data_IF_074294637206
#
_entry.id   IF_074294637206
#
_cell.length_a   1.000
_cell.length_b   1.000
_cell.length_c   1.000
_cell.angle_alpha   90.00
_cell.angle_beta   90.00
_cell.angle_gamma   90.00
#
_symmetry.space_group_name_H-M   'P 1'
#
loop_
_entity.id
_entity.type
_entity.pdbx_description
1 polymer ?
#
# COMPACT_ATOMS: atom_id res chain seq x y z
N UNK A 1 -25.58 7.42 1.36
CA UNK A 1 -24.33 8.44 1.56
C UNK A 1 -22.86 7.66 1.55
N UNK A 2 -22.93 6.48 1.88
CA UNK A 2 -21.54 5.91 1.66
C UNK A 2 -20.94 6.02 -0.23
N UNK A 3 -21.55 5.61 -0.98
CA UNK A 3 -21.02 6.31 -2.25
C UNK A 3 -20.65 7.35 -2.62
N UNK A 4 -21.11 8.77 -2.29
CA UNK A 4 -21.02 9.91 -2.21
C UNK A 4 -19.89 10.48 -1.78
N UNK A 5 -19.41 9.42 -0.41
CA UNK A 5 -18.21 9.75 0.21
C UNK A 5 -17.01 9.11 -0.43
N UNK A 6 -17.49 8.14 -1.12
CA UNK A 6 -15.94 6.89 -1.73
C UNK A 6 -15.72 7.85 -3.09
N UNK A 7 -16.66 8.78 -3.74
CA UNK A 7 -16.19 9.39 -4.78
C UNK A 7 -15.35 10.75 -4.05
N UNK A 8 -16.01 11.15 -3.18
CA UNK A 8 -15.20 12.16 -3.04
C UNK A 8 -13.39 12.10 -2.52
N UNK A 9 -13.65 10.83 -1.58
CA UNK A 9 -12.36 10.90 -1.11
C UNK A 9 -11.42 10.11 -2.16
N UNK A 10 -12.08 9.56 -3.11
CA UNK A 10 -11.33 9.00 -4.67
C UNK A 10 -10.86 10.29 -5.10
N UNK A 11 -11.75 11.02 -5.57
CA UNK A 11 -11.08 12.60 -6.24
C UNK A 11 -10.24 13.00 -5.08
N UNK A 12 -10.48 13.20 -3.92
CA UNK A 12 -8.87 13.81 -3.10
C UNK A 12 -7.63 12.99 -3.02
N UNK A 13 -7.89 11.77 -2.88
CA UNK A 13 -6.82 11.02 -3.12
C UNK A 13 -6.31 11.12 -4.45
N UNK A 14 -7.10 11.03 -5.29
CA UNK A 14 -6.87 11.24 -7.43
C UNK A 14 -5.55 12.25 -7.57
N UNK A 15 -6.27 13.63 -6.33
CA UNK A 15 -5.83 15.15 -6.45
C UNK A 15 -4.11 14.61 -5.92
N UNK A 16 -4.73 14.48 -5.18
CA UNK A 16 -3.24 14.25 -3.76
C UNK A 16 -2.05 13.33 -4.48
N UNK A 17 -2.21 12.51 -5.39
CA UNK A 17 -1.59 11.94 -6.19
C UNK A 17 -0.56 12.63 -7.31
N UNK A 18 -1.76 12.92 -7.82
CA UNK A 18 -0.88 13.93 -9.22
C UNK A 18 -0.65 15.20 -8.54
N UNK A 19 -0.68 15.73 -7.37
CA UNK A 19 0.08 17.10 -6.66
C UNK A 19 1.59 16.35 -6.09
N UNK A 20 1.64 15.06 -6.13
CA UNK A 20 3.17 14.48 -6.03
C UNK A 20 3.81 14.41 -7.26
N UNK A 21 2.92 14.52 -8.35
CA UNK A 21 3.52 13.97 -9.15
C UNK A 21 3.93 12.34 -9.49
N UNK A 22 2.94 11.52 -8.62
CA UNK A 22 2.78 9.83 -9.03
C UNK A 22 2.50 9.91 -9.87
N UNK A 23 1.45 10.84 -10.76
CA UNK A 23 0.85 10.48 -12.47
C UNK A 23 2.22 10.10 -13.02
N UNK A 24 3.34 10.33 -13.09
CA UNK A 24 4.46 10.20 -13.60
C UNK A 24 5.19 8.91 -13.50
N UNK A 25 5.58 8.02 -14.83
CA UNK A 25 6.44 7.05 -14.15
C UNK A 25 7.74 7.15 -14.55
N UNK A 26 7.85 8.33 -14.67
CA UNK A 26 9.35 8.97 -14.64
C UNK A 26 9.54 8.80 -13.04
N UNK A 27 8.75 9.97 -12.49
CA UNK A 27 8.90 10.38 -11.08
C UNK A 27 9.34 8.92 -10.24
N UNK A 28 8.34 7.71 -10.83
CA UNK A 28 8.61 6.47 -10.01
C UNK A 28 9.73 6.07 -10.21
N UNK A 29 10.50 5.86 -11.52
CA UNK A 29 11.03 5.40 -11.92
C UNK A 29 12.50 5.80 -11.03
N UNK A 30 12.28 7.27 -11.16
CA UNK A 30 13.64 8.00 -10.04
C UNK A 30 13.57 7.75 -8.99
N UNK A 31 12.29 7.24 -8.70
CA UNK A 31 12.63 7.15 -7.26
C UNK A 31 13.18 5.31 -7.06
N UNK A 32 12.84 4.56 -7.98
CA UNK A 32 13.03 3.03 -7.75
C UNK A 32 14.71 2.99 -7.91
N UNK A 33 15.34 4.12 -8.91
CA UNK A 33 16.58 3.85 -9.27
C UNK A 33 17.43 5.11 -8.13
N UNK A 34 16.60 5.49 -7.28
CA UNK A 34 17.07 6.75 -6.19
C UNK A 34 17.79 7.64 -6.65
N UNK A 35 17.60 8.33 -8.00
CA UNK A 35 17.97 9.45 -8.76
C UNK A 35 17.01 10.77 -7.69
N UNK A 36 15.82 10.41 -7.86
CA UNK A 36 15.40 11.64 -6.86
C UNK A 36 13.86 11.04 -5.79
N UNK A 37 14.64 11.04 -4.82
CA UNK A 37 13.74 10.41 -3.74
C UNK A 37 12.18 11.47 -3.33
N UNK A 38 11.94 12.28 -4.21
CA UNK A 38 10.80 13.38 -3.89
C UNK A 38 9.56 12.43 -3.55
N UNK A 39 9.14 11.84 -4.50
CA UNK A 39 7.94 10.90 -4.06
C UNK A 39 7.85 9.69 -3.18
N UNK A 40 9.48 9.23 -2.47
CA UNK A 40 9.67 8.25 -1.60
C UNK A 40 9.15 9.11 -0.58
N UNK A 41 9.78 9.75 -0.30
CA UNK A 41 9.11 10.89 0.87
C UNK A 41 7.42 11.35 0.95
N UNK A 42 7.30 11.76 -0.28
CA UNK A 42 6.00 11.95 0.35
C UNK A 42 4.84 10.52 0.52
N UNK A 43 5.45 9.48 0.07
CA UNK A 43 4.75 7.66 0.07
C UNK A 43 4.96 7.66 1.21
N UNK A 44 6.36 7.97 2.09
CA UNK A 44 6.87 7.64 3.74
C UNK A 44 6.14 8.48 4.56
N UNK A 45 6.13 9.93 4.32
CA UNK A 45 5.19 10.96 5.01
C UNK A 45 3.84 10.14 5.18
N UNK A 46 2.98 9.99 4.03
CA UNK A 46 1.70 9.49 3.61
C UNK A 46 1.58 8.64 4.69
N UNK A 47 2.21 7.26 4.88
CA UNK A 47 2.46 6.23 5.45
C UNK A 47 2.61 6.17 6.68
N UNK A 48 3.23 6.96 6.85
CA UNK A 48 3.40 7.49 8.51
C UNK A 48 2.39 8.34 9.37
N UNK A 49 1.71 9.62 8.24
CA UNK A 49 0.96 9.82 8.97
C UNK A 49 -0.56 9.26 8.76
N UNK A 50 -1.07 8.78 7.90
CA UNK A 50 -2.13 8.00 8.41
C UNK A 50 -2.19 6.70 9.49
N UNK A 51 -0.98 6.25 9.54
CA UNK A 51 -0.66 4.97 10.52
C UNK A 51 -0.79 6.12 12.10
N UNK A 52 -0.01 7.06 12.30
CA UNK A 52 -0.06 7.91 13.35
C UNK A 52 -1.74 8.62 13.15
N UNK A 53 -2.52 8.85 12.96
CA UNK A 53 -3.86 9.17 12.49
C UNK A 53 -4.45 8.30 12.70
N UNK A 54 -4.42 7.56 12.63
CA UNK A 54 -5.38 5.66 12.48
C UNK A 54 -5.09 4.89 14.06
N UNK A 55 -4.39 4.75 14.35
CA UNK A 55 -3.95 4.52 15.87
C UNK A 55 -3.96 5.29 16.96
N UNK A 56 -3.69 7.42 16.57
CA UNK A 56 -4.22 7.74 17.91
C UNK A 56 -6.12 7.77 17.73
N UNK A 57 -6.68 7.69 16.61
CA UNK A 57 -7.77 7.58 16.55
C UNK A 57 -8.37 6.08 16.93
N UNK A 58 -8.03 5.97 16.84
CA UNK A 58 -8.18 3.80 17.93
C UNK A 58 -8.04 4.48 19.63
N UNK A 59 -6.53 4.95 19.96
CA UNK A 59 -6.32 5.36 21.48
C UNK A 59 -7.19 6.18 21.79
N UNK A 60 -7.78 7.09 21.35
CA UNK A 60 -9.03 7.95 21.43
C UNK A 60 -10.57 7.38 21.82
N UNK A 61 -10.57 6.46 20.94
CA UNK A 61 -11.91 5.39 21.12
C UNK A 61 -12.66 5.91 20.19
N UNK A 62 -12.40 7.13 19.06
CA UNK A 62 -13.19 8.08 17.82
C UNK A 62 -13.42 6.56 16.86
N UNK A 63 -12.03 5.71 16.74
CA UNK A 63 -12.20 4.41 15.61
C UNK A 63 -12.50 2.92 16.73
N UNK A 64 -13.78 2.36 16.05
CA UNK A 64 -14.08 1.09 16.69
C UNK A 64 -12.54 0.37 16.37
N UNK A 65 -12.27 -0.80 16.85
CA UNK A 65 -11.45 -1.56 16.39
C UNK A 65 -12.11 -2.81 15.38
N UNK A 66 -13.25 -2.57 15.21
CA UNK A 66 -14.04 -3.40 14.67
C UNK A 66 -13.63 -3.23 12.83
N UNK A 67 -13.64 -2.34 12.64
CA UNK A 67 -13.62 -1.94 11.75
C UNK A 67 -11.81 -1.90 11.02
N UNK A 68 -10.79 -2.32 11.67
CA UNK A 68 -9.67 -2.94 11.26
C UNK A 68 -9.56 -4.29 10.72
N UNK A 69 -9.54 -4.12 9.58
CA UNK A 69 -9.08 -5.67 8.77
C UNK A 69 -8.02 -6.33 8.77
N UNK A 70 -7.40 -6.90 9.75
CA UNK A 70 -5.99 -7.29 9.44
C UNK A 70 -5.73 -8.82 8.36
N UNK A 71 -5.40 -8.71 7.16
CA UNK A 71 -5.69 -9.66 6.04
C UNK A 71 -4.59 -10.53 6.43
N UNK A 72 -4.98 -11.79 6.23
CA UNK A 72 -4.14 -13.17 6.38
C UNK A 72 -2.81 -13.65 5.71
N UNK A 73 -1.68 -13.37 6.40
CA UNK A 73 0.11 -13.96 5.92
C UNK A 73 -0.45 -15.14 5.04
N UNK A 74 -0.16 -15.79 3.85
CA UNK A 74 0.03 -16.80 2.96
C UNK A 74 1.06 -16.81 2.14
N UNK A 75 1.38 -18.20 1.84
CA UNK A 75 2.48 -18.11 0.52
C UNK A 75 2.08 -17.36 -0.59
N UNK A 76 1.13 -17.54 -1.02
CA UNK A 76 0.58 -16.56 -2.18
C UNK A 76 0.27 -15.25 -2.01
N UNK A 77 0.57 -14.39 -0.92
CA UNK A 77 0.94 -12.87 -0.21
C UNK A 77 2.23 -12.78 -0.78
N UNK A 78 2.83 -13.71 -0.30
CA UNK A 78 5.04 -13.26 -0.68
C UNK A 78 4.75 -13.83 -2.18
N UNK A 79 4.28 -14.72 -3.02
CA UNK A 79 4.37 -14.65 -4.75
C UNK A 79 3.76 -13.46 -5.14
N UNK A 80 2.31 -13.50 -4.73
CA UNK A 80 1.78 -12.13 -5.56
C UNK A 80 2.35 -10.48 -5.54
N UNK A 81 3.27 -10.70 -4.05
CA UNK A 81 4.16 -9.58 -3.84
C UNK A 81 5.40 -8.78 -4.83
N UNK A 82 6.06 -10.26 -5.05
CA UNK A 82 6.89 -10.42 -5.85
C UNK A 82 6.46 -10.01 -7.48
N UNK A 83 5.71 -10.78 -7.99
CA UNK A 83 5.10 -10.79 -8.73
C UNK A 83 4.35 -8.98 -9.46
N UNK A 84 3.61 -8.64 -8.31
CA UNK A 84 3.39 -7.05 -8.21
C UNK A 84 4.49 -5.76 -8.41
N UNK A 85 5.70 -6.72 -7.28
CA UNK A 85 7.03 -5.77 -7.40
C UNK A 85 7.93 -5.76 -8.84
N UNK A 86 7.57 -6.66 -9.29
CA UNK A 86 8.55 -6.86 -10.89
C UNK A 86 7.44 -6.40 -11.78
N UNK A 87 6.21 -6.23 -11.80
CA UNK A 87 5.35 -5.20 -12.36
C UNK A 87 5.33 -3.72 -12.11
N UNK A 88 5.35 -3.65 -10.97
CA UNK A 88 5.35 -1.95 -10.67
C UNK A 88 7.19 -1.02 -11.26
N UNK A 89 8.07 -2.31 -11.27
CA UNK A 89 9.77 -2.43 -11.71
C UNK A 89 9.34 -1.56 -13.40
N UNK A 90 9.04 -2.34 -14.04
CA UNK A 90 8.80 -2.34 -15.53
C UNK A 90 7.81 -1.48 -15.85
N UNK A 91 6.68 -1.11 -15.11
CA UNK A 91 5.60 -0.49 -15.76
C UNK A 91 6.13 1.21 -15.06
N UNK A 92 6.31 1.07 -14.20
CA UNK A 92 6.43 2.43 -13.68
C UNK A 92 5.31 2.95 -12.47
N UNK A 93 4.30 2.08 -12.84
CA UNK A 93 2.85 2.03 -12.04
C UNK A 93 2.62 1.23 -11.14
N UNK A 94 2.18 1.55 -9.25
CA UNK A 94 1.25 0.85 -8.96
C UNK A 94 -0.22 1.62 -9.50
N UNK A 95 -1.06 0.17 -8.74
CA UNK A 95 -2.36 0.04 -9.63
C UNK A 95 -3.41 1.41 -9.07
N UNK A 96 -3.27 2.08 -8.06
CA UNK A 96 -3.19 3.14 -7.33
C UNK A 96 -2.95 4.69 -8.44
N UNK A 97 -1.83 4.81 -8.58
CA UNK A 97 -1.02 5.81 -9.91
C UNK A 97 -1.12 5.43 -11.18
N UNK A 98 -1.12 4.41 -11.76
CA UNK A 98 -1.81 3.81 -13.13
C UNK A 98 -3.34 4.22 -13.17
N UNK A 99 -3.98 3.99 -12.42
CA UNK A 99 -5.50 4.38 -12.56
C UNK A 99 -5.33 6.01 -12.44
N UNK A 100 -4.55 6.94 -11.61
CA UNK A 100 -4.69 8.25 -11.58
C UNK A 100 -3.92 8.88 -12.69
N UNK A 101 -3.30 8.04 -13.13
CA UNK A 101 -2.21 8.68 -14.68
C UNK A 101 -3.23 8.50 -16.10
N UNK A 102 -4.32 7.45 -15.79
CA UNK A 102 -4.84 7.15 -17.00
C UNK A 102 -5.84 7.91 -17.12
N UNK A 103 -6.03 8.65 -16.03
CA UNK A 103 -7.23 9.68 -15.97
C UNK A 103 -6.40 11.16 -16.24
N UNK A 104 -5.37 11.18 -16.70
CA UNK A 104 -4.39 12.74 -17.01
C UNK A 104 -4.13 12.14 -18.68
N UNK A 105 -5.09 11.05 -19.14
CA UNK A 105 -5.00 10.92 -20.68
C UNK A 105 -3.80 10.21 -21.25
N UNK A 106 -3.20 9.58 -20.42
CA UNK A 106 -1.75 8.58 -20.17
C UNK A 106 -2.26 7.56 -21.03
N UNK A 107 -1.80 7.10 -22.63
CA UNK A 107 -2.27 5.53 -23.03
C UNK A 107 -1.35 4.64 -22.20
N UNK A 108 -0.06 4.75 -21.70
CA UNK A 108 0.29 3.73 -21.46
C UNK A 108 0.31 3.11 -20.11
N UNK A 109 -0.52 4.27 -19.29
CA UNK A 109 -1.05 4.18 -17.78
C UNK A 109 -2.57 3.06 -18.55
N UNK A 110 -2.92 3.70 -19.34
CA UNK A 110 -4.30 2.93 -19.40
C UNK A 110 -4.31 1.25 -19.98
N UNK A 111 -3.06 1.26 -20.84
CA UNK A 111 -3.01 -0.28 -20.93
C UNK A 111 -2.11 -0.84 -20.01
N UNK A 112 -1.64 -0.21 -18.99
CA UNK A 112 -1.69 -1.12 -17.55
C UNK A 112 -2.51 -1.47 -16.43
N UNK A 113 -3.61 -0.57 -17.17
CA UNK A 113 -4.83 -0.73 -16.37
C UNK A 113 -5.83 -1.89 -16.69
N UNK A 114 -5.32 -1.64 -18.17
CA UNK A 114 -6.05 -2.68 -18.77
C UNK A 114 -5.95 -4.16 -18.32
N UNK A 115 -4.09 -4.37 -18.65
CA UNK A 115 -3.31 -5.39 -18.21
C UNK A 115 -4.04 -5.83 -17.06
N UNK A 116 -3.80 -5.20 -16.36
CA UNK A 116 -3.53 -5.62 -14.36
C UNK A 116 -5.10 -5.74 -14.03
N UNK A 117 -6.24 -5.22 -14.85
CA UNK A 117 -7.58 -6.04 -15.04
C UNK A 117 -7.66 -7.26 -15.59
N UNK A 118 -7.07 -7.63 -16.43
CA UNK A 118 -6.87 -8.98 -17.39
C UNK A 118 -6.30 -10.24 -16.20
N UNK A 119 -5.46 -9.34 -15.75
CA UNK A 119 -4.61 -10.34 -15.04
C UNK A 119 -5.41 -11.44 -13.59
N UNK A 120 -5.57 -9.86 -13.00
CA UNK A 120 -6.36 -9.85 -11.74
C UNK A 120 -8.38 -10.68 -12.15
N UNK A 121 -8.58 -10.61 -13.18
CA UNK A 121 -9.61 -11.74 -13.54
C UNK A 121 -9.59 -12.85 -14.19
N UNK A 122 -7.81 -13.39 -15.07
CA UNK A 122 -7.35 -14.73 -14.92
C UNK A 122 -6.88 -15.41 -13.81
N UNK A 123 -6.76 -14.97 -12.50
CA UNK A 123 -6.36 -14.90 -11.15
C UNK A 123 -7.94 -15.69 -10.50
N UNK A 124 -8.67 -14.62 -10.69
CA UNK A 124 -10.02 -15.07 -10.29
C UNK A 124 -10.38 -16.30 -11.02
N UNK A 125 -10.74 -16.71 -12.33
CA UNK A 125 -10.95 -17.79 -12.69
C UNK A 125 -9.81 -19.26 -12.69
N UNK A 126 -8.74 -18.89 -12.21
CA UNK A 126 -7.87 -19.48 -12.31
C UNK A 126 -7.53 -19.75 -10.02
N UNK A 127 -8.52 -19.27 -9.48
CA UNK A 127 -9.09 -19.56 -7.96
C UNK A 127 -8.76 -20.37 -7.60
N UNK A 128 -10.35 -21.45 -7.70
CA UNK A 128 -10.55 -22.96 -7.64
C UNK A 128 -9.52 -23.49 -7.51
N UNK A 129 -8.83 -23.88 -8.83
CA UNK A 129 -8.29 -25.00 -9.16
C UNK A 129 -6.76 -24.38 -8.79
N UNK A 130 -6.39 -23.16 -8.11
CA UNK A 130 -5.06 -22.61 -7.66
C UNK A 130 -5.17 -23.15 -5.78
N UNK A 131 -6.25 -22.87 -5.69
CA UNK A 131 -6.32 -23.42 -3.81
C UNK A 131 -6.74 -24.62 -3.60
N UNK A 132 -7.35 -25.82 -4.51
CA UNK A 132 -7.23 -27.13 -4.52
C UNK A 132 -6.04 -27.70 -4.44
N UNK A 133 -4.92 -27.31 -5.73
CA UNK A 133 -3.73 -27.69 -6.15
C UNK A 133 -2.48 -27.85 -5.79
N UNK A 134 -2.70 -26.50 -4.82
CA UNK A 134 -1.16 -25.71 -4.47
C UNK A 134 -1.26 -25.21 -3.20
N UNK A 135 0.18 -25.58 -2.26
CA UNK A 135 0.34 -24.97 -1.08
C UNK A 135 0.67 -23.25 -0.93
N UNK A 136 0.11 -22.43 -2.47
CA UNK A 136 -0.21 -21.34 -2.17
C UNK A 136 -0.98 -20.67 -0.60
N UNK A 137 -1.68 -21.05 -0.80
CA UNK A 137 -2.66 -21.10 0.58
C UNK A 137 -2.61 -21.25 1.87
N UNK A 138 -0.99 -22.20 2.06
CA UNK A 138 -0.65 -22.65 3.43
C UNK A 138 -0.63 -21.34 3.80
N UNK A 139 -1.05 -21.18 5.59
CA UNK A 139 -0.99 -20.23 6.41
C UNK A 139 0.91 -19.96 6.56
N UNK A 140 1.32 -18.95 6.50
CA UNK A 140 2.55 -19.06 7.22
C UNK A 140 2.21 -18.24 8.80
N UNK A 141 3.10 -18.53 9.63
CA UNK A 141 3.35 -18.12 11.21
C UNK A 141 1.78 -17.67 11.64
N UNK A 142 0.93 -18.55 11.32
CA UNK A 142 -0.41 -19.18 12.08
C UNK A 142 -1.71 -18.10 11.49
N UNK A 143 -1.40 -17.52 10.75
CA UNK A 143 -2.31 -16.64 9.63
C UNK A 143 -2.57 -15.43 9.57
N UNK A 144 -3.70 -15.19 10.67
CA UNK A 144 -4.45 -13.79 10.79
C UNK A 144 -3.71 -13.30 12.06
N UNK A 145 -1.98 -13.09 12.03
CA UNK A 145 -1.50 -12.30 13.13
C UNK A 145 -1.23 -10.95 12.91
N UNK A 146 -1.39 -10.15 13.38
CA UNK A 146 -1.01 -9.12 13.51
C UNK A 146 0.47 -8.59 13.72
N UNK A 147 1.63 -8.07 13.61
CA UNK A 147 2.60 -7.54 14.37
C UNK A 147 2.62 -6.93 15.92
N UNK A 148 1.55 -6.43 16.07
CA UNK A 148 0.63 -6.07 17.40
C UNK A 148 -0.58 -6.69 17.92
N UNK A 149 -0.75 -6.06 18.94
CA UNK A 149 -2.18 -6.72 19.57
C UNK A 149 -3.16 -5.23 19.25
N UNK A 150 -3.90 -5.34 18.34
CA UNK A 150 -4.69 -4.20 18.17
C UNK A 150 -6.05 -4.26 18.61
N UNK A 151 -6.07 -4.62 19.81
CA UNK A 151 -7.21 -4.96 20.98
C UNK A 151 -8.44 -5.73 20.59
N UNK A 152 -8.19 -6.48 19.27
CA UNK A 152 -9.93 -6.63 18.81
C UNK A 152 -9.42 -8.76 19.30
N UNK A 153 -10.55 -9.33 19.84
CA UNK A 153 -10.37 -10.73 20.14
C UNK A 153 -10.21 -11.77 18.75
N UNK A 154 -10.21 -11.53 17.61
CA UNK A 154 -9.87 -12.29 16.74
C UNK A 154 -8.45 -11.95 16.10
N UNK A 155 -7.56 -11.29 16.80
CA UNK A 155 -6.37 -11.36 15.67
C UNK A 155 -5.17 -11.66 17.04
N UNK A 156 -4.00 -12.71 16.70
CA UNK A 156 -2.95 -12.89 17.45
C UNK A 156 -2.17 -12.29 17.41
N UNK A 157 -1.60 -11.72 18.73
CA UNK A 157 -0.36 -10.40 18.50
C UNK A 157 1.23 -11.44 18.55
N UNK A 158 2.06 -11.48 17.50
CA UNK A 158 3.33 -11.86 17.44
C UNK A 158 4.05 -11.08 18.47
N UNK A 159 3.78 -10.00 19.32
CA UNK A 159 4.08 -9.48 20.02
C UNK A 159 3.06 -8.63 21.11
N UNK A 160 3.90 -8.73 22.64
CA UNK A 160 2.73 -8.52 23.91
C UNK A 160 2.92 -7.12 23.65
N UNK A 161 2.94 -6.32 23.06
CA UNK A 161 2.97 -5.05 22.95
C UNK A 161 1.19 -4.39 22.44
N UNK A 162 1.23 -3.16 23.07
CA UNK A 162 -0.21 -2.97 22.41
C UNK A 162 0.32 -2.05 21.13
N UNK A 163 -0.69 -2.79 20.35
CA UNK A 163 -0.63 -2.21 18.87
C UNK A 163 -1.13 -0.68 18.58
N UNK A 164 -1.67 -0.06 19.30
CA UNK A 164 -1.54 1.27 19.33
C UNK A 164 -0.21 2.45 19.42
N UNK A 165 -0.02 1.54 20.55
CA UNK A 165 1.33 2.46 20.85
C UNK A 165 2.71 1.84 19.22
N UNK A 166 2.27 0.61 18.96
CA UNK A 166 3.41 0.34 18.02
C UNK A 166 3.11 0.99 16.78
N UNK A 167 1.74 1.28 16.79
CA UNK A 167 1.28 1.83 15.13
C UNK A 167 1.95 3.42 14.95
N UNK A 168 1.04 3.99 16.29
CA UNK A 168 1.83 5.60 16.98
C UNK A 168 3.35 5.91 16.31
N UNK A 169 4.34 5.27 16.82
CA UNK A 169 5.78 4.61 17.05
C UNK A 169 6.28 4.87 15.24
N UNK A 170 5.81 3.95 15.12
CA UNK A 170 6.20 3.70 13.66
C UNK A 170 5.41 4.97 12.37
N UNK A 171 4.51 5.08 12.54
CA UNK A 171 3.92 6.33 12.39
C UNK A 171 5.22 7.67 12.08
N UNK A 172 5.75 8.00 13.95
CA UNK A 172 6.34 8.75 14.11
C UNK A 172 7.99 8.60 12.93
N UNK A 173 8.01 7.36 13.09
CA UNK A 173 9.45 6.80 12.96
C UNK A 173 9.83 7.03 10.94
N UNK A 174 8.19 6.74 10.58
CA UNK A 174 7.97 7.24 8.81
C UNK A 174 8.04 8.42 8.91
N UNK A 175 7.47 9.09 9.47
CA UNK A 175 7.80 10.53 9.31
C UNK A 175 9.21 11.36 9.32
N UNK A 176 9.48 11.05 10.32
CA UNK A 176 10.79 11.69 10.53
C UNK A 176 11.92 10.95 9.07
N UNK A 177 11.89 9.80 8.96
CA UNK A 177 12.31 9.49 7.67
C UNK A 177 12.24 9.69 6.58
N UNK A 178 11.37 10.32 6.28
CA UNK A 178 11.00 11.37 4.96
C UNK A 178 11.24 12.39 5.39
N UNK A 179 11.24 12.88 6.31
CA UNK A 179 12.15 13.86 6.57
C UNK A 179 13.92 14.03 6.55
N UNK A 180 14.38 12.90 6.62
CA UNK A 180 16.36 12.75 6.96
C UNK A 180 16.43 12.17 5.74
N UNK A 181 15.60 11.97 4.69
CA UNK A 181 16.04 11.16 3.50
C UNK A 181 16.72 12.68 2.26
N UNK A 182 17.84 12.04 1.80
CA UNK A 182 17.96 13.49 0.74
C UNK A 182 17.10 13.25 -0.40
N UNK A 183 16.47 14.35 -1.01
CA UNK A 183 16.40 14.35 -2.21
C UNK A 183 16.81 14.36 -3.08
N UNK A 184 18.43 13.80 -3.66
CA UNK A 184 19.07 13.58 -4.37
C UNK A 184 20.16 12.63 -3.75
N UNK A 185 19.87 11.27 -4.08
CA UNK A 185 20.92 9.77 -3.33
C UNK A 185 22.12 9.89 -4.35
N UNK A 186 21.49 9.62 -5.47
CA UNK A 186 22.57 9.12 -6.23
C UNK A 186 23.05 10.06 -7.59
N UNK A 187 22.31 11.28 -7.62
CA UNK A 187 22.76 12.63 -8.62
C UNK A 187 23.16 13.63 -7.78
N UNK A 188 24.20 13.72 -7.12
CA UNK A 188 24.98 15.46 -6.90
C UNK A 188 25.25 15.87 -8.41
N UNK A 189 24.48 16.80 -9.09
CA UNK A 189 24.64 17.64 -9.84
C UNK A 189 24.08 19.30 -9.06
#
# INVERSE_FOLDING_TARGET
>A
MELTLAILLGALFGFALNRAGATNPQSIINMLRLSDTSLMKAILFAIGLSSLVLFSGLALGIIAPAHVSIKTAYIGVFVGGILLGIGFAIAGYCPGTGLAAAATGRKDALIFALGGLAGAFAFTLSYGWLADNTFLFDKIAGGNVGLAATGNDKYDALIPFSGTAIGIVQGIAFIAIAYLIPTHILNKK
#
